data_IF_739288514730
#
_entry.id   IF_739288514730
#
_cell.length_a   1.000
_cell.length_b   1.000
_cell.length_c   1.000
_cell.angle_alpha   90.00
_cell.angle_beta   90.00
_cell.angle_gamma   90.00
#
_symmetry.space_group_name_H-M   'P 1'
#
loop_
_entity.id
_entity.type
_entity.pdbx_description
1 polymer ?
#
# COMPACT_ATOMS: atom_id res chain seq x y z
N UNK A 1 -18.44 -10.93 59.60
CA UNK A 1 -17.56 -11.80 58.87
C UNK A 1 -18.28 -11.46 57.51
N UNK A 2 -17.84 -10.19 56.59
CA UNK A 2 -18.25 -9.65 55.22
C UNK A 2 -17.17 -10.19 53.95
N UNK A 3 -17.66 -11.24 53.06
CA UNK A 3 -17.20 -12.12 52.27
C UNK A 3 -16.83 -10.61 51.24
N UNK A 4 -15.49 -9.80 50.75
CA UNK A 4 -15.67 -9.33 49.55
C UNK A 4 -15.49 -10.14 48.28
N UNK A 5 -16.23 -9.92 47.19
CA UNK A 5 -15.62 -10.66 46.38
C UNK A 5 -15.28 -9.52 45.00
N UNK A 6 -13.92 -9.58 44.69
CA UNK A 6 -13.17 -8.77 43.62
C UNK A 6 -13.94 -9.43 42.40
N UNK A 7 -14.03 -8.44 41.82
CA UNK A 7 -14.82 -8.76 40.38
C UNK A 7 -13.48 -8.49 39.89
N UNK A 8 -12.90 -9.07 39.31
CA UNK A 8 -11.41 -8.63 38.24
C UNK A 8 -11.78 -8.59 36.93
N UNK A 9 -11.91 -7.03 36.15
CA UNK A 9 -12.22 -6.47 34.88
C UNK A 9 -10.97 -7.05 34.08
N UNK A 10 -10.88 -7.87 33.04
CA UNK A 10 -9.94 -8.86 32.02
C UNK A 10 -10.23 -7.11 31.03
N UNK A 11 -9.53 -6.73 30.78
CA UNK A 11 -9.08 -5.92 29.87
C UNK A 11 -8.77 -6.68 28.61
N UNK A 12 -9.72 -7.25 27.73
CA UNK A 12 -9.07 -7.44 26.52
C UNK A 12 -8.48 -6.48 25.14
N UNK A 13 -7.28 -6.25 25.54
CA UNK A 13 -6.78 -5.72 24.27
C UNK A 13 -6.79 -6.52 23.27
N UNK A 14 -8.03 -5.71 22.36
CA UNK A 14 -7.98 -6.14 20.85
C UNK A 14 -6.66 -5.54 20.00
N UNK A 15 -5.69 -6.98 19.77
CA UNK A 15 -4.25 -6.17 19.15
C UNK A 15 -5.09 -6.45 17.38
N UNK A 16 -5.52 -5.46 17.24
CA UNK A 16 -5.78 -5.62 15.63
C UNK A 16 -4.58 -5.92 14.91
N UNK A 17 -4.74 -7.35 14.76
CA UNK A 17 -3.61 -7.83 13.75
C UNK A 17 -3.59 -7.70 12.16
N UNK A 18 -2.83 -6.25 11.66
CA UNK A 18 -2.88 -6.01 10.68
C UNK A 18 -2.59 -7.63 9.68
N UNK A 19 -3.76 -7.61 8.63
CA UNK A 19 -3.51 -8.74 7.69
C UNK A 19 -2.04 -8.56 6.83
N UNK A 20 -1.24 -9.54 7.85
CA UNK A 20 0.00 -9.03 6.48
C UNK A 20 -0.04 -10.41 5.89
N UNK A 21 0.67 -9.96 4.35
CA UNK A 21 0.29 -11.02 3.03
C UNK A 21 1.25 -12.31 3.53
N UNK A 22 0.53 -13.67 3.86
CA UNK A 22 0.97 -14.79 4.54
C UNK A 22 2.11 -15.04 4.05
N UNK A 23 2.77 -14.64 2.98
CA UNK A 23 4.29 -15.02 1.79
C UNK A 23 5.22 -14.08 2.37
N UNK A 24 4.41 -12.89 2.96
CA UNK A 24 5.37 -11.53 2.93
C UNK A 24 7.21 -12.09 4.28
N UNK A 25 8.32 -12.19 3.84
CA UNK A 25 9.28 -11.94 4.54
C UNK A 25 10.16 -10.82 5.23
N UNK A 26 9.19 -9.90 5.38
CA UNK A 26 9.32 -8.53 5.71
C UNK A 26 8.24 -8.43 6.73
N UNK A 27 8.30 -8.31 8.58
CA UNK A 27 7.74 -8.49 9.26
C UNK A 27 6.69 -7.15 9.08
N UNK A 28 7.32 -6.00 8.88
CA UNK A 28 6.51 -4.40 8.84
C UNK A 28 6.71 -3.43 7.60
N UNK A 29 5.89 -4.56 6.73
CA UNK A 29 6.33 -3.53 5.33
C UNK A 29 6.03 -2.44 4.74
N UNK A 30 4.91 -1.36 5.39
CA UNK A 30 4.60 -0.50 5.21
C UNK A 30 4.90 0.94 6.51
N UNK A 31 6.17 -0.22 7.63
CA UNK A 31 6.06 0.34 8.63
C UNK A 31 4.83 1.10 9.51
N UNK A 32 4.16 0.62 9.60
CA UNK A 32 2.69 0.60 10.41
C UNK A 32 2.71 0.08 11.43
N UNK A 33 3.28 -0.60 12.25
CA UNK A 33 3.44 -1.21 13.27
C UNK A 33 4.57 -0.42 13.92
N UNK A 34 4.29 0.28 15.15
CA UNK A 34 5.52 1.27 16.10
C UNK A 34 5.59 0.49 17.06
N UNK A 35 6.51 0.81 18.10
CA UNK A 35 7.37 0.35 19.30
C UNK A 35 7.05 0.99 20.03
N UNK A 36 7.57 1.90 21.60
CA UNK A 36 7.53 2.47 22.53
C UNK A 36 7.98 3.56 22.15
N UNK A 37 8.49 4.33 20.97
CA UNK A 37 9.34 5.22 20.36
C UNK A 37 7.74 6.19 20.43
N UNK A 38 7.75 7.41 20.24
CA UNK A 38 7.15 8.87 19.75
C UNK A 38 7.88 9.36 18.58
N UNK A 39 7.45 9.53 17.42
CA UNK A 39 8.00 10.22 15.93
C UNK A 39 7.54 11.69 16.43
N UNK A 40 8.71 12.49 16.55
CA UNK A 40 8.74 13.60 17.26
C UNK A 40 9.77 14.47 16.10
N UNK A 41 10.79 13.85 14.86
CA UNK A 41 11.55 14.44 14.43
C UNK A 41 11.98 13.66 13.43
N UNK A 42 12.55 14.05 12.63
CA UNK A 42 13.65 13.64 11.38
C UNK A 42 14.82 12.29 12.34
N UNK A 43 15.36 11.48 11.32
CA UNK A 43 15.90 10.66 11.87
C UNK A 43 15.47 9.49 13.09
N UNK A 44 14.25 8.83 12.48
CA UNK A 44 13.40 8.43 13.63
C UNK A 44 13.03 7.37 13.27
N UNK A 45 13.90 6.34 12.00
CA UNK A 45 13.09 5.05 11.40
C UNK A 45 12.88 3.82 12.29
N UNK A 46 13.93 4.20 13.53
CA UNK A 46 13.62 3.37 14.84
C UNK A 46 12.28 3.43 15.24
N UNK A 47 11.50 3.86 15.45
CA UNK A 47 10.08 4.19 16.06
C UNK A 47 9.50 2.89 15.30
N UNK A 48 9.50 2.62 14.05
CA UNK A 48 9.09 2.03 13.11
C UNK A 48 9.55 0.26 13.53
N UNK A 49 8.59 -0.77 14.47
CA UNK A 49 9.12 -1.44 14.61
C UNK A 49 9.86 -2.75 14.07
N UNK A 50 10.64 -3.21 13.99
CA UNK A 50 11.83 -4.06 12.94
C UNK A 50 12.69 -3.79 12.20
N UNK A 51 12.45 -1.85 12.47
CA UNK A 51 13.18 -1.09 11.18
C UNK A 51 14.66 -0.34 12.21
N UNK A 52 15.64 -0.07 11.00
CA UNK A 52 16.56 0.33 11.88
C UNK A 52 17.17 0.98 11.00
N UNK A 53 18.92 1.75 11.52
CA UNK A 53 19.91 2.47 10.24
C UNK A 53 20.98 1.62 10.49
N UNK A 54 21.44 0.78 9.33
CA UNK A 54 22.69 0.02 9.94
C UNK A 54 24.12 1.34 9.94
N UNK A 55 24.08 2.60 9.72
CA UNK A 55 24.90 3.23 10.14
C UNK A 55 24.69 4.36 11.25
N UNK A 56 25.61 4.66 11.95
CA UNK A 56 24.94 6.11 13.09
C UNK A 56 24.34 7.02 12.41
N UNK A 57 24.09 7.73 11.28
CA UNK A 57 22.87 8.19 10.36
C UNK A 57 21.73 7.64 10.47
N UNK A 58 20.52 7.68 11.17
CA UNK A 58 19.51 7.37 11.02
C UNK A 58 18.48 7.91 9.98
N UNK A 59 17.72 7.38 8.70
CA UNK A 59 16.55 7.42 8.02
C UNK A 59 15.55 7.93 8.53
N UNK A 60 14.77 8.85 7.93
CA UNK A 60 13.35 9.26 7.97
C UNK A 60 12.71 8.11 7.97
N UNK A 61 11.53 8.81 9.39
CA UNK A 61 9.51 8.06 9.33
C UNK A 61 8.41 9.24 8.91
N UNK A 62 7.70 8.95 8.21
CA UNK A 62 6.42 9.83 8.15
C UNK A 62 5.34 9.12 8.87
N UNK A 63 4.85 10.22 8.69
CA UNK A 63 3.22 9.82 9.50
C UNK A 63 2.32 10.54 9.37
N UNK A 64 0.43 9.97 8.98
CA UNK A 64 -0.35 11.07 8.50
C UNK A 64 -1.06 11.96 9.64
N UNK A 65 -0.41 11.16 11.08
CA UNK A 65 -0.70 11.81 12.17
C UNK A 65 0.11 12.54 13.27
N UNK A 66 1.30 12.73 12.39
CA UNK A 66 1.96 13.94 12.94
C UNK A 66 2.53 15.04 12.29
N UNK A 67 2.64 15.80 13.28
CA UNK A 67 3.00 17.10 12.96
C UNK A 67 4.24 17.66 11.72
N UNK A 68 5.18 18.37 11.26
CA UNK A 68 5.93 18.59 11.09
C UNK A 68 7.37 18.64 11.58
N UNK A 69 8.36 18.25 11.43
CA UNK A 69 8.56 17.92 9.76
C UNK A 69 8.61 16.18 9.35
N UNK A 70 7.70 15.60 10.39
CA UNK A 70 7.54 13.85 10.14
C UNK A 70 6.38 13.89 9.73
N UNK A 71 5.64 14.83 9.34
CA UNK A 71 4.36 14.84 8.41
C UNK A 71 4.26 14.10 7.20
N UNK A 72 2.85 13.04 7.04
CA UNK A 72 2.83 13.07 5.65
C UNK A 72 1.07 13.64 5.31
N UNK A 73 0.83 13.89 4.61
CA UNK A 73 1.93 14.07 2.78
C UNK A 73 2.83 14.96 2.87
N UNK A 74 2.52 16.05 3.88
CA UNK A 74 3.22 17.45 3.76
C UNK A 74 4.45 17.50 4.56
N UNK A 75 5.49 17.00 4.51
CA UNK A 75 7.08 17.30 4.62
C UNK A 75 8.52 18.13 4.86
N UNK A 76 9.37 18.05 5.26
CA UNK A 76 10.48 18.80 5.26
C UNK A 76 10.72 18.58 3.64
N UNK A 77 11.15 17.81 2.81
CA UNK A 77 11.45 17.53 1.54
C UNK A 77 10.61 16.95 0.59
N UNK A 78 9.15 17.76 0.91
CA UNK A 78 7.90 17.38 -0.39
C UNK A 78 7.01 17.04 0.31
N UNK A 79 5.72 16.65 -0.54
CA UNK A 79 4.49 15.98 -0.47
C UNK A 79 4.26 14.91 -0.85
N UNK A 80 4.39 13.68 -0.32
CA UNK A 80 3.70 12.29 -0.86
C UNK A 80 3.19 11.70 0.45
N UNK A 81 1.97 11.27 -0.54
CA UNK A 81 1.19 10.00 0.39
C UNK A 81 1.60 8.91 0.67
N UNK A 82 1.60 8.10 1.65
CA UNK A 82 2.09 6.42 1.82
C UNK A 82 0.83 6.05 0.95
N UNK A 83 2.10 5.03 0.14
CA UNK A 83 1.46 4.03 -0.78
C UNK A 83 0.56 2.99 -0.15
N UNK A 84 0.96 2.56 1.45
CA UNK A 84 -0.26 1.96 1.92
C UNK A 84 -0.18 2.76 3.03
N UNK A 85 -1.50 2.41 4.15
CA UNK A 85 -1.62 2.76 5.35
C UNK A 85 -1.39 4.28 5.76
N UNK A 86 -0.49 4.41 6.63
CA UNK A 86 -0.13 6.16 7.17
C UNK A 86 1.05 6.31 7.09
N UNK A 87 2.28 5.62 6.58
CA UNK A 87 3.48 5.75 7.09
C UNK A 87 4.62 5.29 5.98
N UNK A 88 5.49 5.70 5.80
CA UNK A 88 6.83 5.69 5.02
C UNK A 88 8.03 5.88 5.55
N UNK A 89 9.10 5.42 5.15
CA UNK A 89 10.23 5.70 5.38
C UNK A 89 10.72 6.89 4.60
N UNK A 90 12.08 7.30 4.77
CA UNK A 90 13.00 8.46 3.42
C UNK A 90 14.26 8.50 3.65
N UNK A 91 15.45 7.63 2.84
CA UNK A 91 16.75 7.81 2.51
C UNK A 91 17.15 8.76 1.40
N UNK A 92 18.42 9.56 1.89
CA UNK A 92 19.53 9.96 1.11
C UNK A 92 20.41 8.48 0.44
N UNK A 93 19.96 8.85 -0.87
CA UNK A 93 21.02 7.81 -1.65
C UNK A 93 21.85 8.32 -2.34
N UNK A 94 21.96 10.04 -2.58
CA UNK A 94 22.81 10.78 -2.97
C UNK A 94 23.17 11.60 -2.52
N UNK A 95 24.22 12.72 -2.72
CA UNK A 95 24.88 13.82 -2.01
C UNK A 95 25.60 14.04 -3.04
N UNK A 96 25.48 15.64 -3.69
CA UNK A 96 26.47 16.38 -4.69
C UNK A 96 27.50 16.86 -3.99
N UNK A 97 29.17 15.89 -4.21
CA UNK A 97 30.20 16.39 -3.75
C UNK A 97 30.47 15.98 -2.43
N UNK A 98 29.54 14.45 -2.33
CA UNK A 98 29.40 13.91 -0.81
C UNK A 98 29.45 14.58 0.33
N UNK A 99 28.35 15.83 -0.17
CA UNK A 99 28.40 16.92 1.39
C UNK A 99 27.79 16.13 2.34
N UNK A 100 26.66 15.32 2.72
CA UNK A 100 25.92 14.91 3.66
C UNK A 100 25.99 13.26 2.94
N UNK A 101 26.16 12.27 3.94
CA UNK A 101 26.03 10.83 4.42
C UNK A 101 24.91 10.69 4.03
N UNK A 102 24.70 9.28 2.89
CA UNK A 102 23.87 8.61 2.48
C UNK A 102 23.23 7.91 3.91
N UNK A 103 21.78 7.42 3.82
CA UNK A 103 21.32 6.91 5.21
C UNK A 103 20.24 5.84 4.13
N UNK A 104 20.30 4.85 5.04
CA UNK A 104 19.71 3.53 4.87
C UNK A 104 19.13 2.59 6.01
N UNK A 105 17.80 1.93 5.15
CA UNK A 105 17.33 1.19 6.37
C UNK A 105 16.92 -0.28 6.29
N UNK A 106 17.35 -0.98 7.42
CA UNK A 106 17.41 -2.50 7.53
C UNK A 106 16.12 -3.24 8.38
N UNK A 107 16.15 -4.38 8.13
CA UNK A 107 15.30 -5.02 8.95
C UNK A 107 15.41 -6.65 8.73
N UNK A 108 15.46 -7.75 9.98
CA UNK A 108 15.62 -8.40 9.78
C UNK A 108 14.40 -9.54 9.16
N UNK A 109 14.52 -10.48 8.23
CA UNK A 109 13.45 -11.28 7.90
C UNK A 109 13.31 -12.63 9.10
N UNK A 110 11.72 -12.62 8.23
CA UNK A 110 11.07 -13.84 9.21
C UNK A 110 12.01 -14.90 9.39
N UNK A 111 12.53 -15.62 8.42
CA UNK A 111 13.48 -16.75 8.52
C UNK A 111 14.69 -16.49 7.35
N UNK A 112 15.64 -17.31 7.78
CA UNK A 112 16.77 -17.21 6.87
C UNK A 112 15.78 -17.95 5.45
N UNK A 113 16.77 -17.50 4.37
CA UNK A 113 16.10 -17.40 3.31
C UNK A 113 16.52 -18.99 2.85
N UNK A 114 16.10 -19.92 1.89
CA UNK A 114 16.20 -20.88 1.47
C UNK A 114 17.05 -21.15 0.86
N UNK A 115 18.30 -22.43 0.36
CA UNK A 115 19.32 -22.40 -0.13
C UNK A 115 18.51 -22.67 -2.17
N UNK A 116 19.31 -21.73 -2.90
CA UNK A 116 18.56 -22.49 -4.36
C UNK A 116 17.59 -21.92 -4.79
N UNK A 117 16.63 -21.47 -3.62
CA UNK A 117 15.17 -20.65 -3.88
C UNK A 117 15.63 -19.47 -4.63
N UNK A 118 14.59 -19.33 -5.35
CA UNK A 118 14.17 -17.83 -5.94
C UNK A 118 13.50 -17.31 -4.72
N UNK A 119 13.82 -16.12 -4.92
CA UNK A 119 12.51 -14.79 -4.26
C UNK A 119 12.63 -13.55 -5.12
N UNK A 120 11.41 -13.22 -5.13
CA UNK A 120 11.12 -11.63 -5.73
C UNK A 120 11.32 -10.95 -4.12
N UNK A 121 12.33 -9.60 -4.65
CA UNK A 121 12.61 -8.79 -4.00
C UNK A 121 12.03 -7.75 -4.22
N UNK A 122 10.99 -6.91 -3.42
CA UNK A 122 10.55 -5.66 -4.36
C UNK A 122 10.35 -4.73 -3.26
N UNK A 123 10.14 -3.18 -3.07
CA UNK A 123 9.69 -2.42 -2.44
C UNK A 123 9.06 -0.67 -3.54
N UNK A 124 8.60 -0.15 -2.79
CA UNK A 124 8.22 0.92 -4.09
C UNK A 124 9.00 2.31 -3.05
N UNK A 125 9.42 3.01 -4.32
CA UNK A 125 10.19 4.46 -3.98
C UNK A 125 9.81 5.82 -4.97
N UNK A 126 9.51 6.44 -4.31
CA UNK A 126 8.82 7.90 -4.62
C UNK A 126 9.66 9.26 -4.50
N UNK A 127 10.70 10.02 -5.20
CA UNK A 127 11.74 10.66 -5.67
C UNK A 127 10.82 12.28 -4.98
N UNK A 128 11.52 12.80 -3.88
CA UNK A 128 11.05 13.56 -3.10
C UNK A 128 11.20 15.43 -3.80
N UNK A 129 10.02 15.61 -3.83
CA UNK A 129 9.92 17.34 -4.65
C UNK A 129 11.03 18.03 -4.75
N UNK A 130 11.87 18.16 -3.63
CA UNK A 130 13.01 19.18 -3.56
C UNK A 130 13.86 18.68 -3.75
N UNK A 131 13.98 17.38 -4.03
CA UNK A 131 15.51 16.55 -4.53
C UNK A 131 15.70 17.45 -5.80
N UNK A 132 17.27 17.79 -6.04
CA UNK A 132 17.71 18.98 -7.20
C UNK A 132 18.09 17.13 -7.80
N UNK A 133 18.08 15.88 -6.97
CA UNK A 133 18.97 15.09 -8.12
C UNK A 133 18.43 13.58 -8.02
N UNK A 134 18.37 12.88 -9.19
CA UNK A 134 17.34 11.29 -9.03
C UNK A 134 18.75 10.32 -10.04
N UNK A 135 18.50 9.64 -8.72
CA UNK A 135 19.85 8.29 -9.93
C UNK A 135 19.17 6.92 -9.84
N UNK A 136 20.68 6.37 -10.25
CA UNK A 136 19.90 4.91 -10.12
C UNK A 136 20.58 4.29 -8.97
N UNK A 137 20.96 2.97 -8.74
CA UNK A 137 21.70 2.35 -7.87
C UNK A 137 20.99 2.18 -6.48
N UNK A 138 19.37 2.65 -6.73
CA UNK A 138 18.78 1.82 -5.26
C UNK A 138 18.63 0.52 -5.43
N UNK A 139 18.90 -0.40 -4.56
CA UNK A 139 19.24 -1.66 -4.43
C UNK A 139 18.83 -2.19 -2.94
N UNK A 140 18.71 -3.29 -3.22
CA UNK A 140 18.00 -4.19 -1.70
C UNK A 140 19.19 -5.18 -1.04
N UNK A 141 20.21 -4.85 -0.47
CA UNK A 141 21.06 -5.90 -0.35
C UNK A 141 20.73 -7.06 0.33
N UNK A 142 20.86 -8.45 0.46
CA UNK A 142 20.48 -9.72 1.75
C UNK A 142 21.57 -9.94 2.14
N UNK A 143 21.94 -10.05 3.30
CA UNK A 143 22.95 -10.71 3.79
C UNK A 143 22.76 -11.56 5.51
N UNK A 144 23.49 -12.10 5.09
CA UNK A 144 24.13 -12.78 6.49
C UNK A 144 24.07 -12.21 8.08
N UNK A 145 24.00 -11.23 8.23
CA UNK A 145 24.59 -10.55 9.38
C UNK A 145 24.11 -9.15 9.44
N UNK A 146 23.83 -8.31 10.22
CA UNK A 146 23.05 -6.89 10.17
C UNK A 146 24.41 -6.19 9.30
N UNK A 147 24.41 -5.08 8.72
CA UNK A 147 25.02 -4.15 8.38
C UNK A 147 24.91 -3.59 10.13
N UNK A 148 26.27 -3.26 10.70
CA UNK A 148 26.69 -2.38 11.58
C UNK A 148 28.16 -1.57 11.42
N UNK A 149 27.29 -0.14 10.64
CA UNK A 149 28.79 0.82 10.64
C UNK A 149 28.53 2.18 11.97
N UNK A 150 28.97 2.21 12.91
CA UNK A 150 28.72 3.36 14.06
C UNK A 150 28.95 4.38 13.18
N UNK A 151 30.41 4.52 12.22
CA UNK A 151 30.42 6.02 11.61
C UNK A 151 29.32 5.94 10.44
N UNK A 152 28.98 7.79 10.60
CA UNK A 152 28.30 8.40 10.00
C UNK A 152 28.88 8.23 8.21
N UNK A 153 29.52 7.59 7.78
CA UNK A 153 29.77 7.54 6.72
C UNK A 153 29.08 6.26 5.49
N UNK A 154 29.22 6.55 4.02
CA UNK A 154 28.65 5.76 3.07
C UNK A 154 28.83 4.38 3.31
N UNK A 155 27.87 3.32 3.50
CA UNK A 155 28.02 1.93 2.90
C UNK A 155 28.83 1.96 1.55
N UNK A 156 29.41 1.20 1.04
CA UNK A 156 30.33 1.40 -0.45
C UNK A 156 30.82 0.15 -0.10
N UNK A 157 30.19 -1.18 -1.28
CA UNK A 157 30.67 -1.87 -1.55
C UNK A 157 31.50 -2.12 -2.73
N UNK A 158 33.05 -2.65 -2.88
CA UNK A 158 34.01 -2.86 -3.83
C UNK A 158 33.93 -4.30 -4.44
N UNK A 159 33.85 -4.96 -3.60
CA UNK A 159 33.53 -6.60 -4.00
C UNK A 159 32.73 -6.87 -5.07
N UNK A 160 32.92 -7.92 -6.01
CA UNK A 160 31.94 -8.10 -6.75
C UNK A 160 31.12 -9.52 -6.27
N UNK A 161 31.51 -9.60 -5.37
CA UNK A 161 30.73 -11.19 -4.00
C UNK A 161 29.71 -10.27 -3.61
N UNK A 162 29.88 -9.18 -3.50
CA UNK A 162 28.93 -7.98 -2.67
C UNK A 162 28.15 -7.60 -3.39
N UNK A 163 27.96 -7.42 -4.36
CA UNK A 163 27.26 -6.73 -5.82
C UNK A 163 26.07 -8.00 -6.24
N UNK A 164 26.49 -9.08 -5.68
CA UNK A 164 25.89 -10.49 -6.14
C UNK A 164 24.77 -10.30 -5.39
N UNK A 165 24.85 -9.96 -3.71
CA UNK A 165 23.96 -9.77 -3.19
C UNK A 165 22.44 -8.58 -3.04
N UNK A 166 22.62 -7.83 -4.24
CA UNK A 166 22.29 -6.45 -4.46
C UNK A 166 21.21 -6.56 -5.36
N UNK A 167 20.03 -6.75 -4.99
CA UNK A 167 18.91 -6.85 -6.10
C UNK A 167 18.82 -5.14 -6.64
N UNK A 168 18.98 -4.79 -7.73
CA UNK A 168 18.59 -3.62 -8.30
C UNK A 168 17.66 -3.83 -9.11
N UNK A 169 16.90 -2.54 -9.74
CA UNK A 169 15.87 -2.85 -10.88
C UNK A 169 16.67 -3.10 -11.99
N UNK A 170 15.36 -4.04 -12.86
CA UNK A 170 16.35 -4.27 -14.16
C UNK A 170 16.81 -3.33 -15.22
N UNK A 171 17.64 -3.33 -15.77
CA UNK A 171 18.66 -1.98 -16.64
C UNK A 171 18.64 -0.83 -15.79
N UNK A 172 18.60 -1.17 -14.39
CA UNK A 172 19.55 0.50 -13.64
C UNK A 172 19.48 1.11 -14.06
N UNK A 173 18.04 1.77 -14.40
CA UNK A 173 17.88 3.32 -15.00
C UNK A 173 17.62 4.17 -13.67
N UNK A 174 17.78 5.41 -13.93
CA UNK A 174 17.95 6.80 -12.95
C UNK A 174 16.23 6.52 -13.05
N UNK A 175 15.82 6.91 -11.71
CA UNK A 175 14.19 6.69 -10.90
C UNK A 175 14.16 8.28 -10.65
N UNK A 176 13.30 9.23 -11.31
CA UNK A 176 13.42 10.03 -11.51
C UNK A 176 11.42 10.48 -11.40
N UNK A 177 10.61 9.90 -10.90
CA UNK A 177 9.54 10.18 -10.79
C UNK A 177 9.17 10.49 -9.47
N UNK A 178 8.50 11.64 -9.54
CA UNK A 178 7.43 12.59 -8.48
C UNK A 178 6.55 12.28 -8.46
N UNK A 179 5.77 12.53 -6.82
CA UNK A 179 4.07 11.79 -7.09
C UNK A 179 3.65 10.70 -7.07
N UNK A 180 4.60 9.89 -7.61
CA UNK A 180 4.38 8.42 -7.85
C UNK A 180 5.41 7.46 -7.49
N UNK A 181 4.86 6.26 -6.75
CA UNK A 181 5.16 5.08 -6.31
C UNK A 181 6.08 4.32 -7.46
N UNK A 182 7.45 3.84 -7.60
CA UNK A 182 7.67 3.15 -8.60
C UNK A 182 8.14 1.75 -7.94
N UNK A 183 8.32 0.67 -8.65
CA UNK A 183 8.60 -0.54 -7.76
C UNK A 183 10.27 -0.56 -8.24
N UNK A 184 11.10 -0.85 -7.38
CA UNK A 184 12.00 -1.24 -7.32
C UNK A 184 11.77 -3.00 -7.01
N UNK A 185 12.26 -3.58 -7.88
CA UNK A 185 12.32 -5.07 -7.81
C UNK A 185 13.21 -6.27 -8.54
N UNK A 186 13.65 -7.13 -8.30
CA UNK A 186 14.45 -8.29 -8.90
C UNK A 186 13.99 -9.72 -8.68
N UNK A 187 14.41 -10.69 -9.09
CA UNK A 187 14.71 -12.18 -8.72
C UNK A 187 16.44 -12.48 -7.93
N UNK A 188 16.18 -12.65 -6.40
CA UNK A 188 17.08 -13.23 -6.30
C UNK A 188 17.24 -14.50 -5.76
N UNK A 189 18.35 -15.25 -6.36
CA UNK A 189 18.22 -16.46 -6.12
C UNK A 189 19.48 -17.10 -4.87
N UNK A 190 19.03 -17.42 -3.35
CA UNK A 190 19.07 -17.38 -2.24
C UNK A 190 20.42 -18.86 -2.24
N UNK A 191 21.45 -17.92 -1.29
CA UNK A 191 22.29 -18.84 -0.61
C UNK A 191 22.30 -19.94 0.48
N UNK A 192 21.07 -19.61 1.32
CA UNK A 192 21.03 -20.33 2.40
C UNK A 192 21.37 -19.33 3.36
N UNK A 193 21.61 -18.31 3.49
CA UNK A 193 22.13 -17.23 4.34
C UNK A 193 21.53 -16.02 4.90
N UNK A 194 20.93 -15.85 4.33
CA UNK A 194 20.75 -14.25 3.77
C UNK A 194 19.31 -14.35 5.04
N UNK A 195 19.09 -13.33 5.96
CA UNK A 195 18.45 -12.86 7.21
C UNK A 195 18.35 -11.66 7.28
N UNK A 196 19.26 -10.62 6.58
CA UNK A 196 19.06 -9.20 6.83
C UNK A 196 18.27 -8.71 5.58
N UNK A 197 17.40 -7.54 5.13
CA UNK A 197 17.43 -7.19 4.06
C UNK A 197 18.24 -5.31 4.47
N UNK A 198 18.63 -4.68 3.89
CA UNK A 198 19.52 -3.45 3.58
C UNK A 198 19.01 -2.64 2.14
N UNK A 199 18.29 -1.81 2.67
CA UNK A 199 17.59 -0.60 1.45
C UNK A 199 18.64 0.35 1.46
N UNK A 200 19.29 0.93 -0.04
CA UNK A 200 20.16 1.88 -0.02
C UNK A 200 20.63 1.84 -1.00
N UNK A 201 21.98 3.01 -1.24
CA UNK A 201 22.58 3.11 -2.73
C UNK A 201 24.21 2.23 -2.31
N UNK A 202 24.87 1.24 -2.59
CA UNK A 202 25.67 0.66 -2.12
C UNK A 202 26.68 1.25 -3.08
N UNK A 203 26.80 1.81 -4.37
CA UNK A 203 27.95 2.14 -4.91
C UNK A 203 28.55 3.51 -4.56
N UNK A 204 29.61 4.20 -4.76
CA UNK A 204 30.50 5.21 -4.92
C UNK A 204 29.60 6.23 -6.00
N UNK A 205 29.74 7.54 -5.78
CA UNK A 205 29.34 8.35 -6.70
C UNK A 205 29.91 8.56 -7.70
N UNK A 206 30.85 7.74 -8.46
CA UNK A 206 31.36 7.99 -9.33
C UNK A 206 31.01 7.17 -10.20
N UNK A 207 30.63 6.10 -9.83
CA UNK A 207 29.52 4.42 -10.31
C UNK A 207 28.03 5.20 -10.17
N UNK A 208 27.59 6.08 -9.82
CA UNK A 208 26.34 6.61 -9.43
C UNK A 208 25.81 7.28 -10.67
N UNK A 209 24.82 7.05 -11.48
CA UNK A 209 24.17 8.12 -12.48
C UNK A 209 23.45 9.17 -12.03
N UNK A 210 23.28 10.18 -12.39
CA UNK A 210 22.37 11.31 -11.93
C UNK A 210 21.79 11.94 -12.85
N UNK A 211 20.34 12.11 -12.46
CA UNK A 211 20.24 13.17 -13.57
C UNK A 211 19.76 15.07 -12.47
N UNK A 212 20.09 15.34 -13.38
CA UNK A 212 19.80 17.60 -12.05
C UNK A 212 18.48 17.59 -12.78
N UNK A 213 17.95 17.82 -11.96
CA UNK A 213 16.41 17.77 -12.14
C UNK A 213 16.05 19.79 -11.70
N UNK A 214 14.93 19.86 -12.61
CA UNK A 214 14.53 21.44 -12.33
C UNK A 214 13.87 21.57 -11.14
N UNK A 215 13.61 22.56 -10.37
CA UNK A 215 12.70 23.09 -9.44
C UNK A 215 11.19 23.14 -10.02
N UNK A 216 10.28 22.23 -9.49
CA UNK A 216 8.77 22.17 -9.30
C UNK A 216 8.40 23.64 -9.57
N UNK A 217 7.67 24.36 -10.53
CA UNK A 217 7.06 25.76 -10.37
C UNK A 217 6.57 25.64 -9.53
N UNK A 218 5.49 25.12 -9.06
CA UNK A 218 4.55 25.52 -8.06
C UNK A 218 4.75 24.80 -6.74
N UNK A 219 6.36 24.57 -6.35
CA UNK A 219 6.41 23.73 -5.15
C UNK A 219 7.57 24.89 -4.27
N UNK A 220 6.41 25.41 -3.23
CA UNK A 220 7.74 26.04 -2.13
C UNK A 220 8.72 25.62 -1.61
N UNK A 221 9.89 26.13 -1.37
CA UNK A 221 11.20 25.43 -0.95
C UNK A 221 12.08 25.92 -1.72
N UNK A 222 13.47 25.53 -0.90
CA UNK A 222 14.67 25.39 -2.05
C UNK A 222 15.17 23.99 -1.96
N UNK A 223 15.59 23.60 -3.56
CA UNK A 223 15.58 22.52 -3.37
C UNK A 223 16.93 22.04 -3.02
N UNK A 224 17.14 20.90 -2.78
CA UNK A 224 18.13 20.35 -1.54
C UNK A 224 19.56 19.43 -2.73
N UNK A 225 20.50 19.59 -2.40
CA UNK A 225 21.67 19.36 -3.57
C UNK A 225 21.60 17.90 -3.00
N UNK A 226 20.86 16.70 -3.12
CA UNK A 226 20.60 15.37 -2.98
C UNK A 226 19.39 14.60 -3.32
N UNK A 227 19.75 13.63 -3.78
CA UNK A 227 18.72 12.55 -4.01
C UNK A 227 17.92 12.11 -3.05
N UNK A 228 16.83 12.03 -2.64
CA UNK A 228 16.52 11.65 -1.17
C UNK A 228 15.06 11.05 -2.24
N UNK A 229 14.81 10.00 -1.61
CA UNK A 229 13.62 8.94 -1.70
C UNK A 229 12.63 8.43 -0.74
N UNK A 230 11.69 8.43 -0.81
CA UNK A 230 10.56 8.01 -0.04
C UNK A 230 10.98 6.18 0.04
N UNK A 231 10.24 5.34 0.58
CA UNK A 231 9.93 3.59 0.67
C UNK A 231 8.70 3.61 0.82
N UNK A 232 8.43 2.52 0.86
CA UNK A 232 7.05 2.15 1.06
C UNK A 232 6.52 0.49 0.80
N UNK A 233 6.13 -0.26 1.12
CA UNK A 233 5.60 -1.82 0.85
C UNK A 233 7.18 -2.38 0.62
N UNK A 234 7.45 -3.00 1.65
CA UNK A 234 8.94 -3.65 0.92
C UNK A 234 8.45 -5.21 1.21
N UNK A 235 8.84 -5.46 0.20
CA UNK A 235 8.48 -7.57 0.07
C UNK A 235 9.93 -8.43 -0.07
N UNK A 236 9.71 -9.20 0.71
CA UNK A 236 10.35 -10.40 0.38
C UNK A 236 9.94 -11.95 -0.01
N UNK A 237 9.39 -12.98 -0.76
CA UNK A 237 8.78 -13.41 -0.86
C UNK A 237 9.16 -14.67 -2.21
N UNK A 238 8.49 -16.00 -1.79
CA UNK A 238 9.09 -16.75 -2.52
C UNK A 238 8.28 -16.61 -4.07
N UNK A 239 8.91 -16.87 -5.28
CA UNK A 239 8.22 -17.25 -6.54
C UNK A 239 8.74 -18.78 -7.23
N UNK A 240 7.60 -19.08 -7.47
CA UNK A 240 8.00 -20.45 -8.56
C UNK A 240 8.71 -20.29 -9.67
N UNK A 241 8.71 -19.16 -10.47
CA UNK A 241 8.56 -18.78 -11.87
C UNK A 241 9.27 -17.08 -11.69
N UNK A 242 10.41 -16.71 -11.84
CA UNK A 242 11.06 -15.13 -12.04
C UNK A 242 9.94 -14.33 -12.40
N UNK A 243 8.86 -14.92 -13.89
CA UNK A 243 7.73 -13.79 -14.37
C UNK A 243 6.68 -13.20 -13.30
N UNK A 244 6.36 -14.01 -11.98
CA UNK A 244 5.82 -13.48 -11.00
C UNK A 244 6.48 -12.21 -10.08
N UNK A 245 7.80 -12.60 -10.28
CA UNK A 245 8.73 -11.09 -10.14
C UNK A 245 8.41 -9.83 -10.73
N UNK A 246 6.79 -9.52 -10.94
CA UNK A 246 6.61 -8.58 -11.83
C UNK A 246 6.98 -6.88 -11.21
N UNK A 247 8.05 -6.22 -12.01
CA UNK A 247 8.45 -5.43 -11.86
C UNK A 247 8.05 -4.05 -12.92
N UNK A 248 7.26 -4.53 -13.90
CA UNK A 248 6.54 -3.62 -14.51
C UNK A 248 5.51 -2.75 -13.45
N UNK A 249 5.35 -1.40 -14.01
CA UNK A 249 4.49 -0.52 -13.54
C UNK A 249 2.94 -0.89 -13.70
N UNK A 250 2.40 -1.81 -13.84
CA UNK A 250 0.94 -2.53 -13.77
C UNK A 250 0.10 -2.33 -12.23
N UNK A 251 1.20 -2.01 -11.08
CA UNK A 251 0.34 -1.50 -10.16
C UNK A 251 0.31 -0.55 -10.21
N UNK A 252 1.33 0.33 -10.71
CA UNK A 252 1.26 2.18 -11.00
C UNK A 252 -0.44 2.25 -11.66
N UNK A 253 -0.94 1.62 -12.35
CA UNK A 253 -2.02 1.75 -13.38
C UNK A 253 -3.23 1.13 -12.59
N UNK A 254 -2.62 0.30 -11.53
CA UNK A 254 -3.94 -0.51 -10.39
C UNK A 254 -3.46 0.81 -9.50
N UNK A 255 -2.92 1.37 -8.66
CA UNK A 255 -2.54 2.01 -7.76
C UNK A 255 -3.17 3.47 -8.11
N UNK A 256 -2.89 4.16 -9.18
CA UNK A 256 -3.29 5.45 -9.35
C UNK A 256 -5.02 5.46 -9.93
N UNK A 257 -5.46 3.95 -10.49
CA UNK A 257 -6.67 3.91 -10.29
C UNK A 257 -7.20 3.39 -9.90
N UNK A 258 -6.76 2.57 -8.66
CA UNK A 258 -7.26 1.87 -6.82
C UNK A 258 -8.03 3.49 -6.56
N UNK A 259 -9.11 4.03 -6.70
CA UNK A 259 -9.80 4.62 -5.76
C UNK A 259 -10.95 4.04 -5.25
N UNK A 260 -11.52 3.51 -4.03
CA UNK A 260 -12.62 3.35 -3.69
C UNK A 260 -13.41 4.51 -3.51
N UNK A 261 -14.95 4.81 -4.05
CA UNK A 261 -15.83 5.84 -3.16
C UNK A 261 -15.94 5.43 -1.96
N UNK A 262 -16.10 5.68 -0.90
CA UNK A 262 -16.57 6.26 0.27
C UNK A 262 -17.54 6.98 0.56
N UNK A 263 -18.90 6.98 0.77
CA UNK A 263 -19.94 8.27 1.36
C UNK A 263 -19.86 7.35 3.05
N UNK A 264 -19.70 8.32 3.89
CA UNK A 264 -19.78 7.72 4.96
C UNK A 264 -21.40 7.51 5.13
N UNK A 265 -22.48 6.97 5.58
CA UNK A 265 -23.91 6.86 6.19
C UNK A 265 -23.57 7.55 7.60
N UNK A 266 -23.97 8.52 7.57
CA UNK A 266 -24.24 9.19 8.94
C UNK A 266 -25.50 8.77 9.20
N UNK A 267 -25.88 7.82 10.13
CA UNK A 267 -26.96 7.28 10.92
C UNK A 267 -27.77 8.56 11.25
N UNK A 268 -28.40 9.22 11.23
CA UNK A 268 -28.65 10.22 11.93
C UNK A 268 -30.00 10.20 12.36
N UNK A 269 -30.66 10.37 13.12
CA UNK A 269 -31.97 9.82 14.13
C UNK A 269 -32.33 10.78 13.05
N UNK A 270 -33.39 10.28 11.99
CA UNK A 270 -34.74 10.85 11.00
C UNK A 270 -34.65 10.12 9.97
N UNK A 271 -33.84 8.83 9.25
CA UNK A 271 -34.18 8.30 7.93
C UNK A 271 -35.14 7.02 8.21
N UNK A 272 -35.91 7.19 7.15
CA UNK A 272 -37.26 5.94 7.04
C UNK A 272 -36.38 4.81 6.94
N UNK A 273 -36.29 3.55 6.90
CA UNK A 273 -36.01 2.52 6.39
C UNK A 273 -35.56 2.14 5.03
N UNK A 274 -36.44 2.83 4.26
CA UNK A 274 -37.05 2.35 2.85
C UNK A 274 -35.48 3.58 2.56
N UNK A 275 -35.25 4.93 2.85
CA UNK A 275 -34.24 5.68 2.82
C UNK A 275 -32.98 5.21 3.23
N UNK A 276 -32.35 4.49 4.32
CA UNK A 276 -31.04 3.78 4.64
C UNK A 276 -31.02 2.72 3.51
N UNK A 277 -31.98 1.86 3.31
CA UNK A 277 -31.77 1.04 2.43
C UNK A 277 -31.33 1.87 0.82
N UNK A 278 -31.95 2.75 0.29
CA UNK A 278 -31.53 3.44 -1.15
C UNK A 278 -29.96 4.31 -0.81
N UNK A 279 -29.96 4.38 0.46
CA UNK A 279 -28.48 5.08 0.79
C UNK A 279 -27.38 4.41 0.88
N UNK A 280 -27.64 3.26 1.17
CA UNK A 280 -26.28 2.13 1.17
C UNK A 280 -26.00 1.74 -0.45
N UNK A 281 -24.93 2.07 -0.78
CA UNK A 281 -24.28 1.83 -2.01
C UNK A 281 -23.29 1.57 -1.86
N UNK A 282 -22.91 -0.33 -2.35
CA UNK A 282 -21.12 -0.67 -2.15
C UNK A 282 -20.55 -0.35 -2.90
N UNK A 283 -19.32 0.29 -3.04
CA UNK A 283 -18.02 0.61 -3.88
C UNK A 283 -16.81 -0.59 -4.56
N UNK A 284 -16.22 -0.46 -5.57
CA UNK A 284 -15.19 -1.09 -5.22
C UNK A 284 -13.97 -0.56 -6.09
N UNK A 285 -13.08 -1.41 -5.88
CA UNK A 285 -11.84 -1.20 -6.97
C UNK A 285 -11.89 -1.45 -8.22
N UNK A 286 -10.93 -0.69 -9.36
CA UNK A 286 -11.09 -1.12 -10.29
C UNK A 286 -10.99 -2.72 -10.62
N UNK A 287 -11.53 -3.36 -11.65
CA UNK A 287 -11.02 -4.54 -11.62
C UNK A 287 -11.57 -5.87 -10.93
N UNK A 288 -12.23 -5.47 -9.71
CA UNK A 288 -12.11 -5.81 -8.57
C UNK A 288 -13.99 -5.97 -8.08
N UNK A 289 -14.08 -7.43 -7.80
CA UNK A 289 -15.26 -7.60 -7.18
C UNK A 289 -14.73 -7.87 -5.12
N UNK A 290 -13.91 -7.65 -4.71
CA UNK A 290 -13.62 -7.31 -3.20
C UNK A 290 -14.80 -6.73 -2.82
N UNK A 291 -14.79 -6.64 -1.78
CA UNK A 291 -15.70 -6.15 -1.11
C UNK A 291 -14.42 -5.58 0.36
N UNK A 292 -14.57 -4.18 0.00
CA UNK A 292 -13.52 -3.26 0.76
C UNK A 292 -14.15 -3.10 2.05
N UNK A 293 -12.91 -3.37 2.90
CA UNK A 293 -13.24 -3.30 4.73
C UNK A 293 -14.33 -2.03 4.95
N UNK A 294 -14.07 -1.09 4.16
CA UNK A 294 -14.67 0.79 4.42
C UNK A 294 -16.19 0.07 4.21
N UNK A 295 -16.78 -0.98 3.25
CA UNK A 295 -18.21 -1.67 2.90
C UNK A 295 -18.94 -2.09 4.11
N UNK A 296 -18.25 -2.99 4.36
CA UNK A 296 -18.71 -4.14 5.88
C UNK A 296 -19.39 -3.33 6.85
N UNK A 297 -19.23 -2.07 7.04
CA UNK A 297 -20.40 -1.41 8.33
C UNK A 297 -21.59 -1.33 7.55
N UNK A 298 -21.77 -0.86 6.85
CA UNK A 298 -22.95 -0.23 5.58
C UNK A 298 -23.70 -1.71 5.26
N UNK A 299 -22.89 -2.80 5.00
CA UNK A 299 -23.35 -4.09 4.64
C UNK A 299 -23.98 -4.68 5.59
N UNK A 300 -23.32 -4.80 7.36
CA UNK A 300 -23.71 -5.30 8.46
C UNK A 300 -24.85 -4.05 8.73
N UNK A 301 -25.33 -2.97 8.75
CA UNK A 301 -26.54 -2.33 8.53
C UNK A 301 -27.45 -2.83 7.90
N UNK A 302 -26.95 -3.13 6.83
CA UNK A 302 -28.56 -3.38 5.71
C UNK A 302 -28.69 -4.89 6.43
N UNK A 303 -27.89 -5.76 6.99
CA UNK A 303 -28.49 -6.87 7.01
C UNK A 303 -29.14 -6.95 8.53
N UNK A 304 -28.61 -5.88 9.25
CA UNK A 304 -29.29 -6.00 10.53
C UNK A 304 -31.22 -5.25 10.67
N UNK A 305 -30.96 -4.63 9.26
CA UNK A 305 -32.44 -3.86 8.36
C UNK A 305 -33.08 -5.10 8.32
N UNK A 306 -32.52 -6.19 7.51
CA UNK A 306 -33.43 -6.82 6.79
C UNK A 306 -33.69 -8.25 7.41
N UNK A 307 -32.85 -8.63 9.39
CA UNK A 307 -33.02 -9.31 9.88
C UNK A 307 -33.89 -8.85 11.13
N UNK A 308 -34.15 -7.29 10.58
CA UNK A 308 -34.91 -6.66 11.65
C UNK A 308 -36.87 -6.61 11.43
N UNK A 309 -36.81 -6.96 9.78
CA UNK A 309 -38.18 -7.08 9.33
C UNK A 309 -37.85 -8.28 7.76
N UNK A 310 -38.76 -9.48 8.14
CA UNK A 310 -38.82 -10.16 7.11
C UNK A 310 -39.20 -10.17 5.87
N UNK A 311 -40.19 -9.01 5.76
CA UNK A 311 -40.98 -8.80 4.73
C UNK A 311 -40.14 -7.98 3.46
N UNK A 312 -38.46 -7.50 3.68
CA UNK A 312 -37.74 -6.60 3.31
C UNK A 312 -37.47 -7.52 2.28
N UNK A 313 -37.30 -7.39 0.93
CA UNK A 313 -36.84 -7.93 -0.30
C UNK A 313 -36.04 -6.67 -0.85
N UNK A 314 -34.44 -7.23 -1.67
CA UNK A 314 -33.79 -6.17 -1.90
C UNK A 314 -33.44 -6.88 -3.00
N UNK A 315 -33.19 -5.82 -4.16
CA UNK A 315 -32.46 -5.97 -5.66
C UNK A 315 -30.93 -4.87 -5.53
N UNK A 316 -30.46 -6.10 -6.26
CA UNK A 316 -28.81 -5.60 -6.23
C UNK A 316 -28.47 -5.30 -7.89
N UNK A 317 -27.85 -3.78 -8.03
CA UNK A 317 -27.73 -3.64 -9.65
C UNK A 317 -26.28 -3.35 -9.50
N UNK A 318 -25.36 -4.24 -10.17
CA UNK A 318 -24.38 -3.63 -10.19
C UNK A 318 -23.70 -3.17 -11.54
N UNK A 319 -22.63 -2.54 -11.46
CA UNK A 319 -21.99 -1.48 -12.22
C UNK A 319 -20.90 -1.50 -12.37
N UNK A 320 -20.21 -1.14 -14.29
CA UNK A 320 -18.69 -0.44 -14.25
C UNK A 320 -18.84 0.10 -14.45
N UNK A 321 -17.43 0.64 -14.82
CA UNK A 321 -17.07 2.30 -15.29
C UNK A 321 -16.90 1.89 -17.02
N UNK A 322 -16.65 2.67 -17.56
CA UNK A 322 -16.05 2.90 -18.54
C UNK A 322 -14.96 2.13 -19.46
N UNK A 323 -13.64 2.15 -18.05
CA UNK A 323 -12.67 1.81 -18.29
C UNK A 323 -12.35 0.25 -18.67
N UNK A 324 -13.59 -0.21 -16.71
CA UNK A 324 -13.74 -1.62 -16.83
C UNK A 324 -14.59 -2.34 -18.18
N UNK A 325 -15.39 -1.42 -18.94
CA UNK A 325 -15.73 -1.88 -19.76
C UNK A 325 -15.27 -1.90 -21.04
N UNK A 326 -14.14 -1.11 -21.44
CA UNK A 326 -13.38 -1.24 -22.43
C UNK A 326 -11.96 -2.28 -22.24
N UNK A 327 -11.79 -2.47 -20.94
CA UNK A 327 -10.72 -3.57 -21.01
C UNK A 327 -11.57 -4.92 -21.54
N UNK A 328 -12.72 -4.71 -21.23
CA UNK A 328 -13.71 -6.40 -21.40
C UNK A 328 -13.73 -6.29 -22.72
N UNK A 329 -13.87 -5.49 -23.60
CA UNK A 329 -13.72 -5.65 -25.09
C UNK A 329 -12.40 -5.78 -25.44
N UNK A 330 -11.35 -5.42 -25.17
CA UNK A 330 -9.56 -5.66 -25.48
C UNK A 330 -9.80 -6.86 -25.32
N UNK A 331 -9.67 -7.80 -24.03
CA UNK A 331 -9.89 -9.02 -23.45
C UNK A 331 -11.00 -9.67 -23.27
N UNK A 332 -12.32 -9.96 -24.33
CA UNK A 332 -13.39 -11.01 -24.09
C UNK A 332 -13.73 -12.14 -23.71
N UNK A 333 -12.63 -13.20 -23.35
CA UNK A 333 -12.60 -14.51 -22.80
C UNK A 333 -11.94 -14.15 -21.42
N UNK A 334 -11.22 -13.42 -21.14
CA UNK A 334 -11.15 -13.31 -19.60
C UNK A 334 -12.26 -13.06 -18.96
N UNK A 335 -12.25 -14.19 -17.98
CA UNK A 335 -13.42 -14.92 -17.07
C UNK A 335 -13.38 -14.15 -16.15
N UNK A 336 -11.87 -13.06 -15.78
CA UNK A 336 -12.10 -12.60 -14.38
C UNK A 336 -12.83 -11.02 -14.55
N UNK A 337 -12.89 -10.02 -15.55
CA UNK A 337 -13.51 -9.52 -16.34
C UNK A 337 -14.48 -9.25 -16.61
N UNK A 338 -14.79 -10.34 -17.31
CA UNK A 338 -16.28 -10.84 -17.77
C UNK A 338 -17.69 -10.72 -16.87
N UNK A 339 -18.51 -9.68 -17.00
CA UNK A 339 -19.75 -9.43 -16.11
C UNK A 339 -19.37 -9.15 -14.78
N UNK A 340 -18.58 -8.27 -14.77
CA UNK A 340 -17.52 -8.00 -13.67
C UNK A 340 -19.11 -7.03 -12.83
N UNK A 341 -19.92 -6.77 -12.98
CA UNK A 341 -21.07 -5.54 -12.54
C UNK A 341 -21.83 -6.79 -11.92
N UNK A 342 -22.22 -7.71 -12.87
CA UNK A 342 -22.75 -9.31 -12.34
C UNK A 342 -22.38 -9.76 -10.71
N UNK A 343 -20.94 -9.92 -10.81
CA UNK A 343 -20.17 -10.57 -9.97
C UNK A 343 -19.79 -9.80 -8.93
N UNK A 344 -19.73 -8.51 -9.26
CA UNK A 344 -19.98 -7.42 -7.74
C UNK A 344 -21.31 -8.04 -7.13
N UNK A 345 -22.34 -8.07 -7.83
CA UNK A 345 -23.46 -8.36 -7.14
C UNK A 345 -23.84 -9.15 -6.43
N UNK A 346 -23.51 -10.45 -7.24
CA UNK A 346 -23.47 -11.59 -6.56
C UNK A 346 -22.49 -11.84 -5.28
N UNK A 347 -21.11 -11.29 -5.29
CA UNK A 347 -20.39 -10.93 -4.40
C UNK A 347 -21.34 -10.30 -2.69
N UNK A 348 -22.27 -8.96 -3.13
CA UNK A 348 -23.07 -8.45 -2.22
C UNK A 348 -23.56 -9.42 -1.52
N UNK A 349 -24.62 -10.33 -2.52
CA UNK A 349 -25.76 -11.14 -2.18
C UNK A 349 -25.14 -11.99 -1.45
N UNK A 350 -24.05 -12.82 -1.82
CA UNK A 350 -22.96 -13.67 -0.99
C UNK A 350 -23.04 -13.32 0.09
N UNK A 351 -22.01 -12.10 0.12
CA UNK A 351 -22.28 -11.41 2.05
C UNK A 351 -23.36 -11.53 2.81
N UNK A 352 -24.13 -11.04 2.10
CA UNK A 352 -25.56 -11.12 3.15
C UNK A 352 -26.39 -12.64 3.82
N UNK A 353 -26.51 -13.28 2.39
CA UNK A 353 -26.93 -14.65 2.93
C UNK A 353 -25.84 -15.16 3.95
N UNK A 354 -24.70 -15.16 3.56
CA UNK A 354 -23.45 -15.67 4.44
C UNK A 354 -24.33 -15.17 6.18
N UNK A 355 -24.46 -13.82 6.38
CA UNK A 355 -24.96 -13.59 7.59
C UNK A 355 -26.46 -13.54 8.08
N UNK A 356 -27.03 -15.02 7.81
CA UNK A 356 -28.44 -15.23 7.44
C UNK A 356 -29.54 -14.91 7.26
N UNK A 357 -29.76 -14.04 6.24
CA UNK A 357 -30.96 -13.66 5.37
C UNK A 357 -30.67 -14.64 3.90
N UNK A 358 -32.23 -14.82 4.18
CA UNK A 358 -33.06 -15.79 3.13
C UNK A 358 -32.49 -15.11 1.61
N UNK A 359 -32.11 -16.20 0.86
CA UNK A 359 -31.43 -16.13 -0.43
C UNK A 359 -32.39 -15.86 -0.95
N UNK A 360 -33.66 -15.83 -1.18
CA UNK A 360 -34.87 -15.45 -1.47
C UNK A 360 -35.59 -14.24 -1.70
N UNK A 361 -34.81 -13.75 -0.39
CA UNK A 361 -34.98 -11.78 -0.93
C UNK A 361 -33.90 -10.84 -1.04
N UNK A 362 -32.96 -11.83 -1.75
CA UNK A 362 -31.97 -10.89 -2.43
C UNK A 362 -32.15 -11.14 -3.75
N UNK A 363 -32.45 -9.98 -4.85
CA UNK A 363 -32.74 -10.50 -6.10
C UNK A 363 -31.03 -9.54 -7.08
N UNK A 364 -30.34 -9.96 -7.43
CA UNK A 364 -29.55 -10.15 -8.55
C UNK A 364 -30.13 -9.43 -9.94
N UNK A 365 -30.06 -8.02 -10.41
CA UNK A 365 -29.96 -7.57 -11.61
C UNK A 365 -28.78 -7.22 -12.48
N UNK A 366 -28.73 -7.70 -13.14
CA UNK A 366 -27.26 -7.27 -14.15
C UNK A 366 -27.43 -6.40 -14.97
N UNK A 367 -26.71 -5.44 -14.82
CA UNK A 367 -26.96 -4.11 -16.01
C UNK A 367 -25.31 -3.89 -16.33
N UNK A 368 -24.83 -4.53 -17.34
CA UNK A 368 -23.33 -4.62 -17.52
C UNK A 368 -23.02 -3.10 -18.60
N UNK A 369 -24.10 -2.44 -18.72
CA UNK A 369 -24.25 -1.23 -19.88
C UNK A 369 -24.34 -0.04 -18.98
N UNK A 370 -23.61 0.77 -18.79
CA UNK A 370 -23.54 2.58 -18.78
C UNK A 370 -24.53 3.26 -18.29
N UNK A 371 -25.28 2.88 -17.25
CA UNK A 371 -25.89 3.94 -16.65
C UNK A 371 -24.65 4.42 -15.61
N UNK A 372 -23.90 5.14 -15.66
CA UNK A 372 -23.16 6.42 -15.60
C UNK A 372 -23.84 6.89 -14.28
N UNK A 373 -23.86 6.98 -12.82
CA UNK A 373 -24.25 8.21 -12.50
C UNK A 373 -23.30 9.80 -12.30
N UNK A 374 -22.37 9.46 -12.78
CA UNK A 374 -21.82 11.03 -13.16
C UNK A 374 -20.98 10.63 -14.86
N UNK A 375 -21.20 11.53 -15.52
CA UNK A 375 -21.18 12.00 -16.99
C UNK A 375 -19.18 12.16 -16.97
N UNK A 376 -18.75 12.41 -15.46
CA UNK A 376 -17.38 12.82 -15.65
C UNK A 376 -16.35 11.97 -16.30
N UNK A 377 -15.42 12.49 -16.58
CA UNK A 377 -13.99 11.88 -16.76
C UNK A 377 -12.86 11.35 -15.87
N UNK A 378 -13.19 12.23 -14.48
CA UNK A 378 -11.97 12.03 -13.55
C UNK A 378 -12.33 10.37 -13.10
N UNK A 379 -10.92 10.50 -12.18
CA UNK A 379 -10.86 9.22 -11.10
C UNK A 379 -12.12 8.85 -10.40
N UNK A 380 -12.19 9.83 -9.94
CA UNK A 380 -13.81 10.04 -9.17
C UNK A 380 -14.37 9.90 -9.37
N UNK A 381 -14.85 10.36 -10.75
CA UNK A 381 -16.72 9.31 -11.15
C UNK A 381 -16.20 8.53 -11.19
N UNK A 382 -15.03 7.74 -12.27
CA UNK A 382 -14.81 6.00 -12.35
C UNK A 382 -15.27 5.78 -10.99
N UNK A 383 -14.58 5.88 -10.30
CA UNK A 383 -14.72 5.35 -8.80
C UNK A 383 -16.08 5.37 -8.47
N UNK A 384 -16.79 6.19 -8.61
CA UNK A 384 -18.67 6.46 -8.29
C UNK A 384 -19.21 5.75 -9.06
N UNK A 385 -19.22 5.06 -10.07
CA UNK A 385 -19.54 4.25 -11.28
C UNK A 385 -19.14 2.81 -10.73
N UNK A 386 -18.17 2.60 -10.35
CA UNK A 386 -18.09 1.00 -9.78
C UNK A 386 -18.61 0.44 -8.52
N UNK A 387 -19.52 0.27 -8.87
CA UNK A 387 -20.70 0.23 -7.32
C UNK A 387 -21.63 -1.34 -7.37
N UNK A 388 -22.76 -1.56 -6.44
CA UNK A 388 -23.72 -1.94 -6.17
C UNK A 388 -24.78 -1.17 -5.41
N UNK A 389 -25.84 -0.94 -6.77
CA UNK A 389 -26.80 -0.14 -5.82
C UNK A 389 -27.88 -1.31 -4.91
N UNK A 390 -28.39 -0.38 -4.19
CA UNK A 390 -29.50 -1.28 -3.37
C UNK A 390 -31.05 -0.48 -3.04
N UNK A 391 -31.73 -1.53 -3.65
CA UNK A 391 -32.88 -1.23 -3.91
C UNK A 391 -33.81 -1.89 -3.07
N UNK A 392 -35.25 -1.54 -2.96
CA UNK A 392 -36.10 -2.29 -1.95
C UNK A 392 -37.13 -2.56 -3.16
N UNK A 393 -37.28 -3.73 -3.24
CA UNK A 393 -38.08 -4.33 -4.00
C UNK A 393 -39.69 -4.35 -3.23
N UNK A 394 -40.40 -3.41 -3.81
CA UNK A 394 -41.93 -3.77 -3.80
C UNK A 394 -42.78 -4.44 -4.38
#
# INVERSE_FOLDING_TARGET
MKKLVFFGLLAMFAISAVAQDDDNLVTNPSFEITGKGKLKKLKQITVAENWESPTGLNADLFDKTRAQPCSAPNNSFGKEFPMDGNRYAGIVAYSYNNKEPRTYIQTRLLGTLTKDVEYCVKYYVSLSDLSKYAVNNLGAYLGKNPLEEESKTDIIFEKEKEFNQVVLLPGNKVINARYNWEPVCGVYKASGKEKFLVIGNFHNNKDTKFEKLKKLKNFQGTQIPKAYYYIDQVEVFIIEDPADCDCSNKMKAKILESMVYHKDFISEDGYTVEEQIKLTTVYFDILSVKIERLMIKDLDNLVAIMNGDPEIKLQLTGRTDQEELDAQKADPENKDIKGLGHKRAEKVKAYIVGKGVDESRVIVKSVDEGASNSKGVTRLDKAKNRRVEVELVK
#
